data_IF_346286263102
#
_entry.id   IF_346286263102
#
_cell.length_a   1.000
_cell.length_b   1.000
_cell.length_c   1.000
_cell.angle_alpha   90.00
_cell.angle_beta   90.00
_cell.angle_gamma   90.00
#
_symmetry.space_group_name_H-M   'P 1'
#
loop_
_entity.id
_entity.type
_entity.pdbx_description
1 polymer ?
#
# COMPACT_ATOMS: atom_id res chain seq x y z
N UNK A 1 -13.93 -10.41 59.06
CA UNK A 1 -13.03 -9.82 58.10
C UNK A 1 -13.28 -8.40 57.46
N UNK A 2 -12.67 -6.91 57.44
CA UNK A 2 -13.34 -6.19 56.95
C UNK A 2 -12.36 -5.91 55.81
N UNK A 3 -12.69 -6.43 54.42
CA UNK A 3 -11.95 -6.24 53.13
C UNK A 3 -11.91 -4.29 53.14
N UNK A 4 -10.75 -3.90 53.29
CA UNK A 4 -10.21 -2.67 53.48
C UNK A 4 -10.22 -2.68 51.62
N UNK A 5 -11.38 -2.00 51.09
CA UNK A 5 -11.17 -1.69 49.62
C UNK A 5 -10.31 -0.04 49.42
N UNK A 6 -9.29 -1.16 49.08
CA UNK A 6 -8.31 0.08 48.08
C UNK A 6 -8.70 0.61 46.99
N UNK A 7 -9.29 2.09 47.01
CA UNK A 7 -9.69 2.96 45.91
C UNK A 7 -8.83 2.70 44.82
N UNK A 8 -9.52 1.86 43.76
CA UNK A 8 -8.56 1.86 42.43
C UNK A 8 -8.77 3.27 41.83
N UNK A 9 -7.27 4.67 42.08
CA UNK A 9 -7.43 5.39 40.90
C UNK A 9 -7.72 5.24 39.50
N UNK A 10 -8.94 5.23 38.81
CA UNK A 10 -9.11 5.34 37.99
C UNK A 10 -8.49 6.74 36.50
N UNK A 11 -8.61 6.53 35.66
CA UNK A 11 -8.36 7.74 34.24
C UNK A 11 -9.78 7.75 33.07
N UNK A 12 -10.24 9.37 32.86
CA UNK A 12 -10.64 9.06 31.99
C UNK A 12 -10.08 10.11 31.36
N UNK A 13 -9.05 9.62 29.98
CA UNK A 13 -8.49 10.37 29.24
C UNK A 13 -7.30 11.18 30.05
N UNK A 14 -6.52 11.79 29.10
CA UNK A 14 -5.60 12.81 29.52
C UNK A 14 -5.78 14.32 28.54
N UNK A 15 -5.48 15.59 29.13
CA UNK A 15 -5.51 16.71 28.52
C UNK A 15 -3.85 15.83 27.75
N UNK A 16 -4.12 17.14 26.60
CA UNK A 16 -3.00 17.38 25.56
C UNK A 16 -2.13 18.12 26.26
N UNK A 17 -0.73 18.08 25.99
CA UNK A 17 -0.27 19.35 26.26
C UNK A 17 -0.27 20.97 25.75
N UNK A 18 -0.31 21.60 25.60
CA UNK A 18 0.19 23.02 24.85
C UNK A 18 0.82 22.41 23.54
N UNK A 19 2.53 21.62 23.61
CA UNK A 19 2.84 21.77 22.64
C UNK A 19 2.35 21.24 21.30
N UNK A 20 0.83 20.62 21.77
CA UNK A 20 -0.01 19.65 20.75
C UNK A 20 -1.74 20.04 20.50
N UNK A 21 -2.03 20.25 19.29
CA UNK A 21 -3.31 20.54 18.87
C UNK A 21 -4.05 19.36 18.76
N UNK A 22 -5.23 19.29 19.33
CA UNK A 22 -5.90 18.48 18.93
C UNK A 22 -6.95 18.14 17.80
N UNK A 23 -7.03 17.24 16.97
CA UNK A 23 -7.02 16.94 15.62
C UNK A 23 -9.07 17.87 15.86
N UNK A 24 -9.90 17.67 16.75
CA UNK A 24 -11.03 18.00 16.75
C UNK A 24 -11.03 18.96 17.06
N UNK A 25 -9.83 19.88 17.01
CA UNK A 25 -10.27 21.69 17.31
C UNK A 25 -10.55 22.32 16.36
N UNK A 26 -11.16 23.31 16.39
CA UNK A 26 -11.30 24.37 15.20
C UNK A 26 -9.81 24.69 14.46
N UNK A 27 -8.81 24.74 15.14
CA UNK A 27 -7.23 24.55 14.50
C UNK A 27 -6.74 23.22 13.93
N UNK A 28 -6.85 22.63 14.58
CA UNK A 28 -7.32 21.35 13.97
C UNK A 28 -7.59 20.35 13.23
N UNK A 29 -8.57 20.90 12.73
CA UNK A 29 -9.86 20.97 11.84
C UNK A 29 -9.37 21.89 10.41
N UNK A 30 -8.84 22.78 10.57
CA UNK A 30 -7.96 23.75 10.02
C UNK A 30 -6.95 23.46 9.12
N UNK A 31 -6.14 22.38 10.18
CA UNK A 31 -4.47 22.51 9.47
C UNK A 31 -4.90 21.13 8.89
N UNK A 32 -5.73 19.85 9.19
CA UNK A 32 -6.05 19.32 8.45
C UNK A 32 -7.20 19.52 7.07
N UNK A 33 -7.60 20.03 6.96
CA UNK A 33 -8.03 20.95 5.71
C UNK A 33 -7.95 21.50 4.64
N UNK A 34 -6.21 22.08 5.41
CA UNK A 34 -5.55 22.58 4.12
C UNK A 34 -4.26 21.79 3.89
N UNK A 35 -3.99 20.79 4.61
CA UNK A 35 -3.10 19.70 4.48
C UNK A 35 -3.93 19.03 3.08
N UNK A 36 -4.90 18.51 3.26
CA UNK A 36 -5.94 17.79 2.44
C UNK A 36 -6.14 18.64 0.83
N UNK A 37 -6.34 19.68 0.96
CA UNK A 37 -6.42 20.75 -0.52
C UNK A 37 -5.08 20.88 -1.48
N UNK A 38 -3.74 20.72 -0.31
CA UNK A 38 -2.64 20.69 -0.65
C UNK A 38 -1.95 18.82 -1.04
N UNK A 39 -2.98 18.06 -1.32
CA UNK A 39 -2.20 17.14 -1.32
C UNK A 39 -1.60 16.01 -0.29
N UNK A 40 -1.22 16.53 1.03
CA UNK A 40 -0.75 15.97 2.06
C UNK A 40 -1.30 15.19 3.32
N UNK A 41 -2.32 14.53 2.40
CA UNK A 41 -3.50 14.05 3.57
C UNK A 41 -4.10 12.68 2.94
N UNK A 42 -3.74 11.83 1.91
CA UNK A 42 -3.96 10.97 0.87
C UNK A 42 -4.33 9.86 1.77
N UNK A 43 -2.94 9.45 2.73
CA UNK A 43 -2.87 8.57 3.54
C UNK A 43 -3.84 8.21 4.58
N UNK A 44 -4.72 9.49 5.18
CA UNK A 44 -5.53 9.38 6.25
C UNK A 44 -6.83 8.38 6.01
N UNK A 45 -7.63 8.69 4.57
CA UNK A 45 -8.87 8.08 4.30
C UNK A 45 -8.21 6.37 4.91
N UNK A 46 -6.95 5.91 4.23
CA UNK A 46 -6.81 4.30 4.44
C UNK A 46 -6.72 4.08 5.73
N UNK A 47 -5.72 4.85 6.82
CA UNK A 47 -5.30 4.83 7.71
C UNK A 47 -6.95 4.95 8.60
N UNK A 48 -7.69 6.36 8.63
CA UNK A 48 -9.44 6.35 9.30
C UNK A 48 -9.89 5.43 9.11
N UNK A 49 -10.18 4.49 7.78
CA UNK A 49 -11.22 3.67 7.87
C UNK A 49 -10.53 2.06 8.53
N UNK A 50 -9.41 2.26 8.95
CA UNK A 50 -9.05 0.88 10.07
C UNK A 50 -8.65 1.51 11.47
N UNK A 51 -9.06 2.55 11.78
CA UNK A 51 -8.58 3.11 13.32
C UNK A 51 -9.28 2.66 14.46
N UNK A 52 -8.45 1.70 15.50
CA UNK A 52 -8.13 0.91 16.40
C UNK A 52 -7.66 1.76 17.50
N UNK A 53 -8.44 1.06 18.49
CA UNK A 53 -8.13 1.44 19.64
C UNK A 53 -7.11 0.61 20.48
N UNK A 54 -5.81 0.32 21.09
CA UNK A 54 -5.24 -0.75 21.51
C UNK A 54 -5.48 -1.91 22.13
N UNK A 55 -5.32 -2.69 22.58
CA UNK A 55 -6.26 -3.54 23.08
C UNK A 55 -5.67 -3.89 24.76
N UNK A 56 -4.43 -3.73 24.54
CA UNK A 56 -3.63 -3.48 25.96
C UNK A 56 -2.91 -2.28 26.12
N UNK A 57 -2.37 -1.83 27.28
CA UNK A 57 -1.86 -0.76 27.01
C UNK A 57 -0.61 -0.43 26.64
N UNK A 58 0.26 -1.85 26.57
CA UNK A 58 1.79 -2.03 25.81
C UNK A 58 1.47 -2.28 24.52
N UNK A 59 0.32 -2.54 23.98
CA UNK A 59 -0.11 -3.05 22.73
C UNK A 59 0.00 -2.04 21.50
N UNK A 60 0.54 -0.94 21.70
CA UNK A 60 0.29 0.29 20.55
C UNK A 60 1.49 -0.22 19.44
N UNK A 61 2.20 -0.91 19.74
CA UNK A 61 2.90 -1.42 18.57
C UNK A 61 2.00 -2.43 17.69
N UNK A 62 1.66 -3.37 18.47
CA UNK A 62 0.65 -4.54 17.84
C UNK A 62 -0.49 -3.15 16.57
N UNK A 63 -0.92 -2.53 17.72
CA UNK A 63 -2.42 -1.82 17.22
C UNK A 63 -1.96 -0.96 15.84
N UNK A 64 -0.52 -0.44 16.28
CA UNK A 64 -0.38 0.64 14.81
C UNK A 64 -0.10 -0.18 13.47
N UNK A 65 0.34 -1.95 13.91
CA UNK A 65 1.04 -2.35 12.92
C UNK A 65 -0.30 -3.64 12.16
N UNK A 66 -0.92 -3.39 13.00
CA UNK A 66 -2.69 -3.88 12.66
C UNK A 66 -3.63 -2.76 11.89
N UNK A 67 -2.87 -1.79 11.90
CA UNK A 67 -3.51 -0.54 11.68
C UNK A 67 -2.67 -0.39 9.86
N UNK A 68 -1.85 -0.71 9.62
CA UNK A 68 -0.85 -0.65 8.88
C UNK A 68 -1.08 -1.70 7.59
N UNK A 69 -1.30 -2.67 8.27
CA UNK A 69 -1.65 -4.03 7.50
C UNK A 69 -2.90 -4.07 6.88
N UNK A 70 -3.86 -3.48 7.94
CA UNK A 70 -5.50 -3.64 6.93
C UNK A 70 -5.42 -2.17 6.16
N UNK A 71 -4.77 -1.65 6.44
CA UNK A 71 -5.05 -0.49 5.53
C UNK A 71 -4.11 -0.55 4.13
N UNK A 72 -2.79 -0.93 4.26
CA UNK A 72 -2.65 -1.56 3.14
C UNK A 72 -3.25 -3.37 2.41
N UNK A 73 -4.29 -3.68 2.64
CA UNK A 73 -4.93 -4.55 2.81
C UNK A 73 -4.43 -5.71 2.35
N UNK A 74 -3.60 -5.84 3.30
CA UNK A 74 -2.85 -7.10 3.54
C UNK A 74 -3.70 -8.24 3.88
N UNK A 75 -4.07 -9.50 2.92
CA UNK A 75 -4.33 -10.34 3.65
C UNK A 75 -3.57 -11.58 4.44
N UNK A 76 -4.05 -11.62 5.73
CA UNK A 76 -3.25 -12.75 6.64
C UNK A 76 -3.12 -14.09 6.28
N UNK A 77 -3.98 -14.74 5.46
CA UNK A 77 -4.10 -15.55 4.80
C UNK A 77 -4.39 -16.91 5.84
N UNK A 78 -4.77 -16.59 6.73
CA UNK A 78 -5.78 -17.30 8.21
C UNK A 78 -6.91 -16.04 8.59
N UNK A 79 -7.71 -17.55 9.49
CA UNK A 79 -9.03 -16.70 9.73
C UNK A 79 -9.15 -16.22 10.98
N UNK A 80 -9.53 -15.41 11.01
CA UNK A 80 -9.46 -14.08 12.64
C UNK A 80 -10.64 -14.59 13.43
N UNK A 81 -11.74 -14.56 12.89
CA UNK A 81 -13.12 -15.02 13.28
C UNK A 81 -13.95 -15.14 12.04
N UNK A 82 -14.50 -16.99 12.31
CA UNK A 82 -14.79 -17.51 10.91
C UNK A 82 -16.20 -16.70 10.61
N UNK A 83 -16.63 -16.14 9.38
CA UNK A 83 -16.06 -16.76 7.98
C UNK A 83 -14.60 -15.55 7.37
N UNK A 84 -14.37 -14.62 8.59
CA UNK A 84 -13.65 -13.93 8.26
C UNK A 84 -12.27 -14.08 7.90
N UNK A 85 -10.84 -12.95 7.38
CA UNK A 85 -9.62 -13.29 7.49
C UNK A 85 -9.69 -11.33 7.76
N UNK A 86 -8.42 -11.29 8.49
CA UNK A 86 -8.76 -9.56 8.98
C UNK A 86 -7.57 -9.71 9.94
N UNK A 87 -6.72 -8.98 10.20
CA UNK A 87 -5.84 -8.50 11.29
C UNK A 87 -6.15 -8.14 11.70
N UNK A 88 -5.68 -8.90 13.07
CA UNK A 88 -5.73 -8.44 15.24
C UNK A 88 -4.89 -8.46 15.65
N UNK A 89 -4.77 -7.59 16.69
CA UNK A 89 -3.53 -7.79 17.54
C UNK A 89 -2.95 -9.28 18.16
N UNK A 90 -4.04 -9.92 18.16
CA UNK A 90 -3.53 -11.66 18.51
C UNK A 90 -2.99 -12.15 17.53
N UNK A 91 -2.76 -11.55 16.07
CA UNK A 91 -2.21 -12.83 15.45
C UNK A 91 -0.34 -11.98 15.13
N UNK A 92 0.10 -11.02 16.03
CA UNK A 92 1.21 -10.42 15.36
C UNK A 92 2.25 -11.14 16.46
N UNK A 93 2.37 -12.45 16.40
CA UNK A 93 3.63 -13.22 17.28
C UNK A 93 4.76 -13.68 16.64
N UNK A 94 4.83 -13.94 15.14
CA UNK A 94 5.72 -14.57 14.62
C UNK A 94 7.67 -14.35 15.06
N UNK A 95 7.37 -13.39 15.93
CA UNK A 95 9.05 -12.13 16.17
C UNK A 95 8.94 -12.32 17.80
N UNK A 96 7.94 -12.02 18.86
CA UNK A 96 7.95 -12.29 19.82
C UNK A 96 6.63 -11.99 20.25
N UNK A 97 6.65 -12.98 21.48
CA UNK A 97 5.09 -13.63 21.98
C UNK A 97 4.35 -12.99 22.51
N UNK A 98 2.80 -13.07 22.69
CA UNK A 98 2.07 -11.77 22.83
C UNK A 98 2.23 -11.62 24.43
N UNK A 99 2.32 -12.51 24.93
CA UNK A 99 2.85 -12.74 26.57
C UNK A 99 3.24 -12.00 26.90
N UNK A 100 4.82 -11.57 26.22
CA UNK A 100 5.66 -11.17 26.85
C UNK A 100 5.89 -9.70 25.98
N UNK A 101 5.15 -9.34 24.81
CA UNK A 101 4.72 -7.86 24.36
C UNK A 101 3.47 -7.53 25.34
N UNK A 102 2.61 -8.33 25.96
CA UNK A 102 1.70 -7.64 27.08
C UNK A 102 2.66 -7.25 28.30
N UNK A 103 3.64 -7.28 28.28
CA UNK A 103 4.23 -7.14 29.73
C UNK A 103 4.88 -5.96 29.39
N UNK A 104 6.07 -5.99 28.12
CA UNK A 104 6.87 -4.72 27.64
C UNK A 104 7.03 -4.23 26.43
N UNK A 105 6.17 -4.09 25.64
CA UNK A 105 5.44 -3.93 24.90
C UNK A 105 6.60 -4.22 23.50
N UNK A 106 6.98 -3.51 22.87
CA UNK A 106 7.55 -3.87 21.46
C UNK A 106 9.05 -2.81 21.07
N UNK A 107 10.17 -3.20 20.66
CA UNK A 107 11.12 -2.06 19.91
C UNK A 107 11.03 -1.75 18.77
N UNK A 108 11.42 -0.76 18.42
CA UNK A 108 11.30 -0.44 16.65
C UNK A 108 12.54 -1.84 15.91
N UNK A 109 13.31 -2.40 16.43
CA UNK A 109 13.66 -3.74 15.48
C UNK A 109 12.42 -4.86 15.66
N UNK A 110 11.82 -4.96 16.76
CA UNK A 110 10.81 -6.20 17.03
C UNK A 110 9.57 -5.72 15.71
N UNK A 111 9.49 -4.16 16.22
CA UNK A 111 8.30 -4.06 14.78
C UNK A 111 8.31 -3.88 13.68
N UNK A 112 9.90 -3.98 13.19
CA UNK A 112 10.04 -4.23 11.99
C UNK A 112 10.11 -5.76 11.41
N UNK A 113 10.28 -6.18 12.64
CA UNK A 113 10.64 -7.71 12.30
C UNK A 113 9.07 -8.37 12.16
N UNK A 114 8.16 -8.06 13.34
CA UNK A 114 6.60 -7.98 12.91
C UNK A 114 5.80 -7.78 11.19
N UNK A 115 6.04 -6.68 11.28
CA UNK A 115 5.90 -6.35 10.15
C UNK A 115 6.67 -6.51 8.63
N UNK A 116 7.58 -7.08 8.74
CA UNK A 116 8.56 -8.13 7.56
C UNK A 116 7.93 -9.61 7.53
N UNK A 117 7.32 -10.34 8.49
CA UNK A 117 7.26 -11.57 8.90
C UNK A 117 5.71 -11.50 8.56
N UNK A 118 5.18 -10.07 8.61
CA UNK A 118 3.19 -9.89 8.06
C UNK A 118 3.34 -9.06 6.66
N UNK A 119 4.32 -9.26 5.47
CA UNK A 119 4.20 -9.10 4.38
C UNK A 119 4.55 -8.10 3.64
N UNK A 120 5.35 -7.25 4.86
CA UNK A 120 5.92 -5.54 4.64
C UNK A 120 7.31 -5.80 4.66
N UNK A 121 7.50 -4.56 3.43
CA UNK A 121 8.46 -4.21 3.44
C UNK A 121 8.91 -3.04 4.17
N UNK A 122 10.17 -3.19 5.04
CA UNK A 122 10.63 -1.85 6.32
C UNK A 122 11.76 -1.50 5.47
N UNK A 123 11.45 -0.11 5.93
CA UNK A 123 12.74 0.99 5.95
C UNK A 123 13.17 1.60 7.21
N UNK A 124 13.66 0.95 7.83
CA UNK A 124 13.97 1.15 9.37
C UNK A 124 15.09 2.48 9.48
N UNK A 125 14.42 3.62 9.96
CA UNK A 125 15.49 4.95 10.13
C UNK A 125 15.42 5.34 11.68
N UNK A 126 16.90 4.95 12.51
CA UNK A 126 16.94 5.16 13.77
C UNK A 126 17.02 7.21 13.48
N UNK A 127 16.79 7.36 14.87
CA UNK A 127 16.78 9.36 14.74
C UNK A 127 18.46 9.83 15.30
N UNK A 128 18.81 10.54 14.14
CA UNK A 128 19.61 11.22 14.86
C UNK A 128 19.40 12.75 14.69
N UNK A 129 20.24 13.47 15.79
CA UNK A 129 20.49 14.88 15.90
C UNK A 129 20.64 15.55 15.19
N UNK A 130 21.44 15.29 13.40
CA UNK A 130 21.77 16.44 12.67
C UNK A 130 20.57 17.55 11.73
N UNK A 131 20.71 18.19 11.20
CA UNK A 131 19.92 18.60 10.58
C UNK A 131 19.26 18.31 9.40
N UNK A 132 20.37 17.17 8.63
CA UNK A 132 20.05 16.38 7.67
C UNK A 132 18.97 15.08 7.45
N UNK A 133 18.82 14.65 9.06
CA UNK A 133 17.93 13.79 9.29
C UNK A 133 16.75 14.39 9.23
N UNK A 134 16.44 15.83 9.79
CA UNK A 134 14.84 16.41 10.00
C UNK A 134 14.81 16.69 7.99
N UNK A 135 15.41 17.02 7.57
CA UNK A 135 15.15 17.39 6.19
C UNK A 135 14.87 15.94 5.86
N UNK A 136 15.65 14.45 5.70
CA UNK A 136 15.18 13.38 4.74
C UNK A 136 13.51 13.13 5.95
N UNK A 137 13.33 13.19 7.08
CA UNK A 137 12.08 13.24 7.82
C UNK A 137 11.25 13.61 6.76
N UNK A 138 11.07 15.59 6.73
CA UNK A 138 10.37 16.02 6.21
C UNK A 138 10.01 15.63 4.70
N UNK A 139 11.05 15.19 3.93
CA UNK A 139 10.83 14.60 2.60
C UNK A 139 10.07 13.14 2.66
N UNK A 140 10.41 12.42 3.31
CA UNK A 140 9.85 11.49 3.27
C UNK A 140 8.31 11.52 4.06
N UNK A 141 7.81 12.64 4.88
CA UNK A 141 6.85 12.69 5.36
C UNK A 141 6.05 12.89 4.43
N UNK A 142 6.78 14.01 3.63
CA UNK A 142 5.83 14.64 2.33
C UNK A 142 5.27 13.91 1.16
N UNK A 143 6.37 12.78 0.76
CA UNK A 143 6.09 11.56 -0.15
C UNK A 143 4.21 10.62 0.77
N UNK A 144 5.37 9.93 1.65
CA UNK A 144 3.79 9.12 2.22
C UNK A 144 2.76 9.38 2.66
N UNK A 145 2.49 11.15 2.71
CA UNK A 145 1.00 11.75 3.09
C UNK A 145 0.54 11.97 2.03
N UNK A 146 1.36 12.04 0.55
CA UNK A 146 0.79 12.32 -1.05
C UNK A 146 0.49 11.03 -1.53
N UNK A 147 1.14 9.61 -0.58
CA UNK A 147 0.20 8.22 -1.31
C UNK A 147 -0.42 7.68 0.11
N UNK A 148 -1.07 6.74 -1.19
CA UNK A 148 -1.98 5.77 -0.18
C UNK A 148 -1.20 4.45 -0.09
N UNK A 149 -0.25 3.90 -0.72
CA UNK A 149 0.44 2.79 -0.30
C UNK A 149 1.76 2.70 0.26
N UNK A 150 1.75 3.68 0.88
CA UNK A 150 3.05 3.72 1.48
C UNK A 150 2.81 4.60 2.83
N UNK A 151 3.03 3.58 4.34
CA UNK A 151 2.25 4.29 5.67
C UNK A 151 3.81 4.75 6.42
N UNK A 152 4.26 5.91 7.02
CA UNK A 152 4.63 6.11 7.94
C UNK A 152 4.55 5.86 9.79
N UNK A 153 5.45 5.37 9.65
CA UNK A 153 5.24 4.56 11.42
C UNK A 153 6.36 5.07 12.24
N UNK A 154 5.95 5.98 13.58
CA UNK A 154 6.93 6.83 14.57
C UNK A 154 6.54 5.79 15.74
N UNK A 155 8.42 5.83 16.09
CA UNK A 155 8.44 5.29 17.61
C UNK A 155 8.89 6.47 18.26
N UNK A 156 8.45 6.94 19.31
CA UNK A 156 8.87 8.14 19.98
C UNK A 156 8.39 7.79 21.22
N UNK A 157 8.89 8.98 21.87
CA UNK A 157 9.20 9.25 23.69
C UNK A 157 8.43 10.68 24.05
N UNK A 158 6.87 10.00 24.97
CA UNK A 158 5.33 10.74 25.15
C UNK A 158 6.42 11.98 25.94
N UNK A 159 7.56 11.97 26.72
CA UNK A 159 7.30 12.65 27.60
C UNK A 159 8.31 14.01 26.82
N UNK A 160 8.50 13.68 26.02
CA UNK A 160 9.46 15.07 25.05
C UNK A 160 8.13 15.80 24.40
N UNK A 161 6.91 15.23 24.02
CA UNK A 161 5.38 16.16 23.88
C UNK A 161 4.89 16.50 24.59
N UNK A 162 5.41 16.11 26.33
CA UNK A 162 4.34 16.78 27.65
C UNK A 162 4.12 15.81 27.56
N UNK A 163 3.67 14.49 26.92
CA UNK A 163 2.83 13.80 27.43
C UNK A 163 3.34 12.53 28.27
N UNK A 164 2.16 12.37 29.31
CA UNK A 164 2.49 11.14 30.01
C UNK A 164 2.97 9.69 29.50
N UNK A 165 3.40 8.79 30.20
CA UNK A 165 4.10 7.71 29.10
C UNK A 165 5.38 7.67 29.13
N UNK A 166 6.24 6.26 28.40
CA UNK A 166 6.80 6.65 27.59
C UNK A 166 7.66 6.54 26.06
N UNK A 167 7.84 5.28 25.63
CA UNK A 167 8.03 5.10 23.95
C UNK A 167 6.48 4.62 24.06
N UNK A 168 5.93 4.91 22.88
CA UNK A 168 4.97 5.16 22.14
C UNK A 168 4.77 4.75 20.47
N UNK A 169 4.06 4.01 19.49
CA UNK A 169 4.36 3.81 18.25
C UNK A 169 2.94 4.94 17.67
N UNK A 170 2.68 5.02 16.79
CA UNK A 170 1.71 5.21 15.63
C UNK A 170 1.47 5.70 14.48
N UNK A 171 0.75 5.39 13.37
CA UNK A 171 0.93 6.14 12.12
C UNK A 171 0.93 7.38 12.02
N UNK A 172 1.34 8.17 10.64
CA UNK A 172 1.27 10.00 10.69
C UNK A 172 0.35 9.21 9.67
N UNK A 173 -0.91 10.26 9.86
CA UNK A 173 -2.22 10.82 9.26
C UNK A 173 -2.08 12.00 8.05
N UNK A 174 -1.21 12.97 8.79
CA UNK A 174 -1.34 14.25 7.41
C UNK A 174 -0.42 15.25 7.41
N UNK A 175 0.47 15.90 7.06
CA UNK A 175 1.28 16.87 7.17
C UNK A 175 0.82 18.51 6.54
N UNK A 176 1.32 19.50 7.63
CA UNK A 176 0.73 20.69 7.59
C UNK A 176 2.22 21.44 6.82
N UNK A 177 1.92 21.63 5.75
CA UNK A 177 3.52 22.33 5.47
C UNK A 177 3.78 23.79 5.74
N UNK A 178 3.09 24.46 5.80
CA UNK A 178 3.61 25.87 6.45
C UNK A 178 3.67 25.96 7.74
N UNK A 179 2.86 25.47 8.65
CA UNK A 179 3.21 25.30 9.83
C UNK A 179 4.68 24.14 10.34
N UNK A 180 4.84 23.48 9.47
CA UNK A 180 5.77 21.98 9.38
C UNK A 180 4.93 21.01 10.57
N UNK A 181 3.84 21.53 10.86
CA UNK A 181 2.75 20.16 11.70
C UNK A 181 2.78 18.72 11.05
N UNK A 182 2.65 17.54 11.89
CA UNK A 182 2.47 16.62 11.55
C UNK A 182 1.17 15.63 12.58
N UNK A 183 0.06 14.74 12.01
CA UNK A 183 -0.61 14.76 12.54
C UNK A 183 -0.17 12.87 13.05
N UNK A 184 -0.65 12.65 14.26
CA UNK A 184 -0.21 11.40 15.24
C UNK A 184 -1.63 11.02 15.01
N UNK A 185 -1.89 9.54 14.38
CA UNK A 185 -2.78 8.77 14.64
C UNK A 185 -3.10 7.49 15.89
N UNK A 186 -3.12 8.50 17.01
CA UNK A 186 -2.54 8.00 18.24
C UNK A 186 -3.86 6.77 18.51
N UNK A 187 -3.20 5.19 18.22
CA UNK A 187 -3.82 4.39 19.51
C UNK A 187 -3.88 4.19 20.43
N UNK A 188 -3.33 4.51 21.25
CA UNK A 188 -4.05 5.01 22.67
C UNK A 188 -5.04 5.72 22.65
N UNK A 189 -6.48 5.44 22.05
CA UNK A 189 -7.66 6.14 21.96
C UNK A 189 -8.07 6.49 23.56
N UNK A 190 -8.11 5.88 24.45
CA UNK A 190 -8.52 5.93 25.72
C UNK A 190 -7.48 7.01 26.51
N UNK A 191 -6.15 7.31 26.06
CA UNK A 191 -5.81 8.37 27.01
C UNK A 191 -5.46 9.68 25.63
N UNK A 192 -5.32 9.52 24.32
CA UNK A 192 -5.30 10.89 24.01
C UNK A 192 -5.88 10.80 22.80
N UNK A 193 -6.14 11.72 21.56
CA UNK A 193 -7.28 12.29 20.58
C UNK A 193 -5.81 12.17 19.65
N UNK A 194 -6.08 11.90 18.30
CA UNK A 194 -5.10 12.34 17.05
C UNK A 194 -4.68 13.71 17.67
N UNK A 195 -3.49 14.31 17.13
CA UNK A 195 -2.89 15.60 17.44
C UNK A 195 -1.70 15.53 16.95
N UNK A 196 -2.00 17.12 16.36
CA UNK A 196 -0.76 17.77 15.57
C UNK A 196 0.43 18.17 16.74
N UNK A 197 1.59 17.99 16.15
CA UNK A 197 2.90 18.25 16.58
C UNK A 197 3.54 18.65 15.44
N UNK A 198 4.85 19.66 15.73
CA UNK A 198 5.32 19.73 15.09
C UNK A 198 6.51 19.20 15.21
N UNK A 199 7.22 19.10 13.35
CA UNK A 199 7.96 17.73 12.95
C UNK A 199 9.31 17.94 14.20
N UNK A 200 9.85 19.05 14.06
CA UNK A 200 11.02 18.98 15.37
C UNK A 200 11.03 18.79 16.68
N UNK A 201 9.99 18.62 17.35
CA UNK A 201 9.54 18.21 18.56
C UNK A 201 9.53 16.56 18.16
N UNK A 202 8.57 16.12 16.97
CA UNK A 202 8.38 14.84 16.75
C UNK A 202 9.88 13.98 16.71
N UNK A 203 10.76 14.95 16.01
CA UNK A 203 12.12 14.44 15.49
C UNK A 203 13.21 13.99 16.60
N UNK A 204 12.83 15.29 17.95
CA UNK A 204 13.25 15.15 19.50
C UNK A 204 12.87 14.26 20.10
N UNK A 205 11.53 13.60 20.02
CA UNK A 205 10.96 13.16 20.91
C UNK A 205 11.48 11.38 20.25
N UNK A 206 12.25 11.19 19.11
CA UNK A 206 12.67 9.95 18.34
C UNK A 206 13.91 9.67 18.81
N UNK A 207 14.81 10.83 19.61
CA UNK A 207 16.06 10.93 19.75
C UNK A 207 16.32 9.89 21.22
N UNK A 208 15.12 9.82 21.75
CA UNK A 208 15.30 9.07 23.32
C UNK A 208 16.11 7.46 23.27
N UNK A 209 16.74 7.37 23.91
CA UNK A 209 17.43 5.78 23.45
C UNK A 209 16.02 5.04 24.38
N UNK A 210 15.83 4.00 23.49
CA UNK A 210 14.92 2.82 24.30
C UNK A 210 15.70 1.96 24.90
N UNK A 211 15.49 1.71 26.16
CA UNK A 211 16.76 1.18 27.26
C UNK A 211 16.78 -0.50 26.99
N UNK A 212 15.67 -1.10 26.36
CA UNK A 212 15.58 -2.39 26.11
C UNK A 212 16.84 -2.72 25.55
N UNK A 213 17.17 -1.80 23.75
CA UNK A 213 17.90 -1.64 23.03
C UNK A 213 19.40 -1.41 23.06
N UNK A 214 19.41 0.24 24.00
CA UNK A 214 20.58 0.61 23.94
C UNK A 214 20.27 2.19 22.50
N UNK A 215 19.32 1.98 21.52
CA UNK A 215 19.49 2.81 20.53
C UNK A 215 18.41 3.75 20.69
N UNK A 216 18.36 4.79 19.87
CA UNK A 216 17.32 6.10 19.32
C UNK A 216 16.27 4.85 19.04
N UNK A 217 15.22 5.77 19.24
CA UNK A 217 13.99 5.44 18.54
C UNK A 217 14.23 5.89 17.45
N UNK A 218 13.15 6.05 16.38
CA UNK A 218 13.30 6.51 14.91
C UNK A 218 11.57 6.21 14.21
N UNK A 219 11.89 5.98 12.95
CA UNK A 219 10.59 6.02 12.05
C UNK A 219 10.24 4.75 10.95
N UNK A 220 9.85 4.50 10.39
CA UNK A 220 9.83 3.32 9.79
C UNK A 220 8.80 3.90 8.41
N UNK A 221 9.32 3.18 7.34
CA UNK A 221 8.43 3.05 5.73
C UNK A 221 7.54 1.63 5.70
N UNK A 222 6.55 1.81 5.62
CA UNK A 222 6.05 0.31 5.37
C UNK A 222 4.97 0.42 3.87
N UNK A 223 5.18 -0.71 2.89
CA UNK A 223 4.68 -0.72 2.10
C UNK A 223 4.54 -2.26 1.98
N UNK A 224 3.76 -2.69 1.21
CA UNK A 224 3.07 -4.19 0.89
C UNK A 224 4.53 -4.62 0.47
N UNK A 225 5.30 -5.97 0.04
CA UNK A 225 6.23 -6.47 0.06
C UNK A 225 5.49 -6.60 -1.45
N UNK A 226 6.55 -6.30 -2.56
CA UNK A 226 6.34 -6.43 -4.07
C UNK A 226 6.03 -8.17 -4.14
N UNK A 227 7.04 -9.04 -3.73
CA UNK A 227 6.60 -10.37 -3.66
C UNK A 227 5.74 -11.39 -3.16
N UNK A 228 4.96 -10.45 -2.49
CA UNK A 228 3.65 -11.06 -1.62
C UNK A 228 2.49 -10.51 -2.27
N UNK A 229 2.55 -9.70 -3.42
CA UNK A 229 2.05 -9.02 -4.19
C UNK A 229 2.32 -10.08 -5.48
N UNK A 230 0.66 -11.23 -5.68
CA UNK A 230 0.64 -12.42 -6.06
C UNK A 230 0.54 -11.20 -7.98
N UNK A 231 1.39 -11.57 -8.80
CA UNK A 231 1.18 -11.12 -9.79
C UNK A 231 -0.28 -11.18 -10.90
N UNK A 232 -1.12 -10.77 -11.08
CA UNK A 232 -2.07 -11.12 -11.59
C UNK A 232 -1.54 -10.95 -13.13
N UNK A 233 -0.72 -12.25 -13.21
CA UNK A 233 -0.92 -13.16 -14.24
C UNK A 233 -2.21 -13.66 -14.38
N UNK A 234 -3.64 -13.19 -14.83
CA UNK A 234 -4.79 -13.83 -15.16
C UNK A 234 -4.84 -15.18 -14.54
N UNK A 235 -5.30 -15.39 -13.26
CA UNK A 235 -6.11 -16.28 -13.11
C UNK A 235 -7.29 -16.62 -13.70
N UNK A 236 -7.73 -16.17 -14.86
CA UNK A 236 -8.78 -16.12 -15.39
C UNK A 236 -9.11 -17.70 -15.49
N UNK A 237 -8.49 -18.96 -14.72
CA UNK A 237 -8.78 -20.05 -14.40
C UNK A 237 -9.17 -20.64 -13.10
N UNK A 238 -9.59 -19.30 -12.61
CA UNK A 238 -9.98 -19.19 -11.20
C UNK A 238 -11.42 -19.19 -10.97
N UNK A 239 -12.85 -20.05 -11.36
CA UNK A 239 -13.99 -19.34 -11.80
C UNK A 239 -14.31 -18.31 -12.77
N UNK A 240 -14.27 -18.97 -14.25
CA UNK A 240 -14.55 -18.27 -15.10
C UNK A 240 -16.26 -17.89 -15.14
N UNK A 241 -16.66 -18.65 -14.30
CA UNK A 241 -18.90 -17.93 -14.09
C UNK A 241 -18.73 -16.57 -12.94
N UNK A 242 -17.63 -16.99 -12.54
CA UNK A 242 -17.76 -15.28 -11.06
C UNK A 242 -17.11 -13.96 -12.26
N UNK A 243 -16.10 -13.99 -13.07
CA UNK A 243 -15.72 -12.99 -14.08
C UNK A 243 -16.41 -12.51 -14.93
N UNK A 244 -17.61 -13.52 -15.37
CA UNK A 244 -18.35 -12.91 -16.58
C UNK A 244 -19.10 -11.56 -16.30
N UNK A 245 -20.00 -11.90 -14.98
CA UNK A 245 -20.53 -11.33 -14.53
C UNK A 245 -20.52 -9.57 -14.31
N UNK A 246 -18.82 -9.63 -13.94
CA UNK A 246 -18.51 -8.52 -13.66
C UNK A 246 -17.48 -7.59 -14.94
N UNK A 247 -16.75 -8.46 -15.76
CA UNK A 247 -15.80 -8.40 -17.00
C UNK A 247 -17.19 -8.02 -18.20
N UNK A 248 -18.39 -8.73 -18.63
CA UNK A 248 -18.92 -8.62 -19.98
C UNK A 248 -19.81 -7.13 -19.85
N UNK A 249 -20.02 -6.58 -18.99
CA UNK A 249 -20.16 -5.21 -19.19
C UNK A 249 -19.00 -4.11 -19.71
N UNK A 250 -18.07 -4.87 -19.29
CA UNK A 250 -16.93 -3.69 -19.52
C UNK A 250 -16.01 -4.28 -20.99
N UNK A 251 -16.63 -5.06 -21.54
CA UNK A 251 -16.22 -5.91 -22.81
C UNK A 251 -16.56 -5.21 -23.72
N UNK A 252 -18.35 -4.89 -23.33
CA UNK A 252 -19.10 -4.04 -24.18
C UNK A 252 -19.01 -2.09 -24.02
N UNK A 253 -18.57 -2.02 -23.09
CA UNK A 253 -18.17 -0.77 -23.23
C UNK A 253 -16.66 -0.61 -23.73
N UNK A 254 -15.91 -1.20 -23.68
CA UNK A 254 -14.56 -1.01 -24.50
C UNK A 254 -14.85 -1.35 -26.26
N UNK A 255 -16.09 -2.62 -26.37
CA UNK A 255 -16.22 -3.00 -28.06
C UNK A 255 -17.35 -1.96 -28.60
N UNK A 256 -18.32 -0.97 -27.89
CA UNK A 256 -18.87 0.30 -28.41
C UNK A 256 -17.55 1.63 -28.34
N UNK A 257 -17.12 1.45 -27.38
CA UNK A 257 -15.82 2.84 -27.38
C UNK A 257 -14.86 2.09 -29.12
N UNK A 258 -14.64 1.26 -28.82
CA UNK A 258 -13.64 0.92 -30.22
C UNK A 258 -14.50 0.77 -31.45
N UNK A 259 -15.33 0.85 -31.75
CA UNK A 259 -16.81 1.40 -32.94
C UNK A 259 -17.05 2.78 -33.49
N UNK A 260 -16.53 3.46 -32.47
CA UNK A 260 -16.58 4.82 -32.67
C UNK A 260 -15.42 5.56 -33.83
N UNK A 261 -15.89 6.80 -34.52
CA UNK A 261 -15.22 7.44 -35.08
C UNK A 261 -13.77 8.03 -34.27
N UNK A 262 -12.67 7.77 -35.45
CA UNK A 262 -11.46 7.72 -34.47
C UNK A 262 -10.97 9.61 -35.03
N UNK A 263 -10.35 10.24 -33.80
CA UNK A 263 -10.12 11.50 -33.91
C UNK A 263 -8.82 11.51 -34.97
N UNK A 264 -9.09 12.79 -35.84
CA UNK A 264 -7.92 12.94 -36.67
C UNK A 264 -6.33 13.33 -36.08
N UNK A 265 -6.13 13.82 -34.91
CA UNK A 265 -4.93 13.87 -34.66
C UNK A 265 -4.53 12.20 -33.74
N UNK A 266 -3.62 11.76 -34.52
CA UNK A 266 -3.06 10.25 -34.25
C UNK A 266 -2.85 10.25 -32.72
N UNK A 267 -1.87 11.51 -32.61
CA UNK A 267 -1.19 10.95 -31.01
C UNK A 267 -2.18 11.39 -29.66
N UNK A 268 -3.52 12.08 -30.00
CA UNK A 268 -4.35 12.27 -29.00
C UNK A 268 -5.15 11.71 -29.38
N UNK A 269 -5.86 10.70 -30.18
CA UNK A 269 -6.22 9.28 -30.93
C UNK A 269 -5.73 8.35 -29.42
N UNK A 270 -4.53 8.60 -29.39
CA UNK A 270 -4.18 6.80 -28.65
C UNK A 270 -3.84 7.27 -27.34
N UNK A 271 -3.77 8.67 -27.41
CA UNK A 271 -4.11 9.25 -25.49
C UNK A 271 -5.43 8.80 -24.83
N UNK A 272 -6.30 9.29 -25.77
CA UNK A 272 -7.73 8.67 -25.85
C UNK A 272 -8.28 7.53 -25.30
N UNK A 273 -7.51 6.70 -25.94
CA UNK A 273 -7.77 5.63 -25.83
C UNK A 273 -7.48 4.46 -24.93
N UNK A 274 -5.48 5.14 -24.66
CA UNK A 274 -5.40 4.58 -23.43
C UNK A 274 -5.84 4.89 -22.08
N UNK A 275 -6.44 6.28 -21.92
CA UNK A 275 -7.35 6.91 -21.26
C UNK A 275 -8.48 6.32 -20.60
N UNK A 276 -9.27 5.98 -22.35
CA UNK A 276 -10.70 5.11 -21.83
C UNK A 276 -10.41 3.49 -21.34
N UNK A 277 -9.57 3.02 -21.77
CA UNK A 277 -8.98 1.42 -21.73
C UNK A 277 -8.75 1.60 -20.10
N UNK A 278 -7.93 2.69 -19.82
CA UNK A 278 -7.56 2.49 -18.19
C UNK A 278 -8.73 2.52 -17.63
N UNK A 279 -9.70 3.57 -17.69
CA UNK A 279 -10.65 3.88 -16.90
C UNK A 279 -11.96 2.68 -16.89
N UNK A 280 -11.62 1.80 -17.96
CA UNK A 280 -12.58 0.93 -17.75
C UNK A 280 -11.72 -0.17 -16.91
N UNK A 281 -10.55 -0.53 -17.40
CA UNK A 281 -10.03 -1.57 -16.67
C UNK A 281 -9.42 -1.36 -15.45
N UNK A 282 -8.77 -0.27 -15.35
CA UNK A 282 -7.90 -0.11 -13.76
C UNK A 282 -8.43 -0.55 -12.77
N UNK A 283 -10.01 -0.70 -12.46
CA UNK A 283 -10.82 -0.90 -11.45
C UNK A 283 -11.26 -2.69 -11.35
N UNK A 284 -10.15 -3.35 -12.47
CA UNK A 284 -10.70 -4.75 -12.59
C UNK A 284 -9.25 -5.26 -12.71
N UNK A 285 -8.12 -4.48 -12.97
CA UNK A 285 -6.41 -4.99 -12.14
C UNK A 285 -6.13 -5.05 -11.19
N UNK A 286 -5.87 -6.10 -10.55
CA UNK A 286 -5.40 -6.56 -9.19
C UNK A 286 -4.02 -5.71 -9.19
N UNK A 287 -3.80 -4.76 -8.46
CA UNK A 287 -2.52 -3.94 -8.56
C UNK A 287 -1.65 -5.50 -8.07
N UNK A 288 -0.35 -5.53 -9.42
CA UNK A 288 0.86 -6.29 -8.87
C UNK A 288 2.14 -5.11 -9.40
N UNK A 289 2.92 -4.47 -8.59
CA UNK A 289 3.78 -3.47 -8.96
C UNK A 289 5.13 -4.08 -8.25
N UNK A 290 5.99 -4.09 -9.85
CA UNK A 290 7.58 -4.84 -10.19
C UNK A 290 8.44 -3.92 -10.01
N UNK A 291 8.92 -2.85 -9.00
CA UNK A 291 9.79 -2.11 -8.63
C UNK A 291 10.54 -2.09 -7.55
N UNK A 292 11.45 -3.80 -7.24
CA UNK A 292 12.75 -3.97 -6.61
C UNK A 292 13.95 -4.50 -6.58
N UNK A 293 14.55 -4.95 -8.22
CA UNK A 293 15.31 -6.03 -8.42
C UNK A 293 16.40 -4.51 -8.26
N UNK A 294 16.40 -3.84 -7.97
CA UNK A 294 17.51 -2.73 -8.28
C UNK A 294 18.34 -2.59 -6.45
N UNK A 295 17.28 -2.81 -5.16
CA UNK A 295 18.12 -2.22 -4.32
C UNK A 295 18.29 -3.37 -3.27
N UNK A 296 17.84 -4.41 -3.94
CA UNK A 296 18.09 -6.16 -3.11
C UNK A 296 19.73 -6.55 -3.26
N UNK A 297 20.10 -5.99 -4.77
CA UNK A 297 21.45 -6.21 -5.00
C UNK A 297 22.54 -5.42 -4.56
N UNK A 298 22.13 -4.38 -3.69
CA UNK A 298 23.13 -3.72 -2.57
C UNK A 298 23.16 -4.51 -0.83
N UNK A 299 21.62 -4.91 -0.56
CA UNK A 299 21.87 -4.96 0.76
C UNK A 299 22.22 -6.59 1.24
N UNK A 300 22.63 -7.36 -0.13
CA UNK A 300 23.13 -8.86 0.56
C UNK A 300 24.30 -9.21 0.34
N UNK A 301 25.30 -8.75 0.73
CA UNK A 301 26.67 -8.61 1.42
C UNK A 301 26.69 -10.06 2.57
N UNK A 302 25.52 -10.63 3.48
CA UNK A 302 25.45 -11.25 4.57
C UNK A 302 24.19 -11.55 4.80
N UNK A 303 24.27 -13.08 4.21
CA UNK A 303 23.57 -14.25 5.16
C UNK A 303 23.64 -15.26 4.83
N UNK A 304 23.55 -16.63 5.58
CA UNK A 304 23.90 -17.69 5.68
C UNK A 304 22.92 -18.45 5.80
N UNK A 305 22.34 -19.78 4.89
CA UNK A 305 21.86 -20.86 5.16
C UNK A 305 20.49 -20.96 5.93
N UNK A 306 19.76 -21.21 4.61
CA UNK A 306 18.69 -22.75 4.81
C UNK A 306 16.68 -22.31 3.87
N UNK A 307 17.20 -23.24 2.98
CA UNK A 307 16.20 -23.92 2.47
C UNK A 307 14.86 -22.81 1.56
N UNK A 308 14.50 -23.33 0.67
CA UNK A 308 13.29 -22.80 -0.52
C UNK A 308 13.52 -21.43 -1.06
N UNK A 309 14.50 -20.68 -0.63
CA UNK A 309 14.35 -19.35 -1.85
C UNK A 309 15.09 -19.48 -2.66
N UNK A 310 15.37 -20.84 -2.99
CA UNK A 310 16.40 -20.69 -4.61
C UNK A 310 15.38 -20.73 -5.81
N UNK A 311 14.09 -21.05 -5.47
CA UNK A 311 13.30 -21.19 -7.11
C UNK A 311 12.91 -19.91 -6.80
N UNK A 312 12.40 -19.36 -5.83
CA UNK A 312 11.79 -17.99 -5.58
C UNK A 312 12.45 -17.09 -6.33
N UNK A 313 14.36 -17.29 -6.32
CA UNK A 313 15.09 -16.51 -7.14
C UNK A 313 14.63 -16.82 -8.42
N UNK A 314 14.53 -17.75 -8.84
CA UNK A 314 14.47 -17.81 -10.45
C UNK A 314 13.24 -17.20 -10.91
N UNK A 315 12.45 -16.72 -10.12
CA UNK A 315 10.84 -16.47 -10.49
C UNK A 315 10.90 -15.03 -10.50
N UNK A 316 11.36 -14.31 -9.23
CA UNK A 316 11.68 -12.84 -9.15
C UNK A 316 12.75 -12.49 -10.29
N UNK A 317 13.51 -12.84 -10.49
CA UNK A 317 14.49 -12.11 -11.73
C UNK A 317 14.09 -12.29 -13.64
N UNK A 318 12.96 -13.23 -13.26
CA UNK A 318 11.92 -13.45 -14.23
C UNK A 318 10.99 -12.07 -14.77
N UNK A 319 10.38 -11.88 -13.61
CA UNK A 319 9.38 -10.48 -13.99
C UNK A 319 9.73 -9.27 -13.53
N UNK A 320 11.02 -8.87 -12.75
CA UNK A 320 11.48 -7.95 -13.20
C UNK A 320 12.13 -7.14 -14.15
N UNK A 321 12.43 -8.47 -15.27
CA UNK A 321 13.01 -8.17 -16.77
C UNK A 321 11.90 -7.32 -17.76
N UNK A 322 10.88 -8.54 -17.27
CA UNK A 322 9.54 -7.79 -18.06
C UNK A 322 8.90 -6.36 -18.26
N UNK A 323 8.97 -6.32 -16.71
CA UNK A 323 8.27 -4.62 -16.01
C UNK A 323 9.06 -4.01 -16.48
N UNK A 324 10.56 -4.10 -16.24
CA UNK A 324 11.12 -2.94 -17.13
C UNK A 324 11.71 -3.26 -18.47
N UNK A 325 11.12 -4.02 -18.89
CA UNK A 325 10.58 -4.02 -20.95
C UNK A 325 9.75 -3.13 -21.22
N UNK A 326 8.69 -3.76 -20.20
CA UNK A 326 7.10 -2.87 -20.52
C UNK A 326 7.21 -1.35 -20.44
N UNK A 327 8.06 -1.11 -19.20
CA UNK A 327 8.27 0.40 -18.79
C UNK A 327 8.90 1.23 -20.16
N UNK A 328 9.53 0.43 -20.88
CA UNK A 328 10.37 1.08 -21.87
C UNK A 328 9.46 1.16 -23.04
N UNK A 329 8.54 0.86 -23.47
CA UNK A 329 7.52 0.55 -24.38
C UNK A 329 6.87 2.02 -24.58
N UNK A 330 6.60 2.40 -25.61
CA UNK A 330 5.82 3.54 -26.04
C UNK A 330 4.69 3.74 -25.68
N UNK A 331 4.04 2.84 -25.70
CA UNK A 331 2.43 2.86 -24.80
C UNK A 331 2.60 2.48 -23.23
N UNK A 332 3.58 2.56 -22.60
CA UNK A 332 3.75 2.97 -21.18
C UNK A 332 4.13 4.35 -20.54
N UNK A 333 4.69 5.07 -22.06
CA UNK A 333 4.26 6.59 -21.28
C UNK A 333 2.98 7.11 -21.40
N UNK A 334 1.53 6.43 -21.50
CA UNK A 334 0.58 6.69 -21.73
C UNK A 334 -0.35 6.37 -20.63
N UNK A 335 -0.13 5.13 -20.02
CA UNK A 335 -0.62 4.24 -18.83
C UNK A 335 0.43 4.02 -17.67
N UNK A 336 0.02 5.19 -16.60
CA UNK A 336 0.64 4.89 -15.74
C UNK A 336 1.02 3.34 -14.78
N UNK A 337 -0.19 2.58 -14.76
CA UNK A 337 -0.38 1.33 -14.55
C UNK A 337 0.45 0.08 -15.21
N UNK A 338 1.77 -0.52 -15.04
CA UNK A 338 2.32 -1.68 -15.88
C UNK A 338 1.01 -2.56 -15.83
N UNK A 339 0.58 -2.74 -15.03
CA UNK A 339 -0.31 -4.14 -15.46
C UNK A 339 -1.63 -3.52 -16.34
N UNK A 340 -2.11 -3.04 -16.69
CA UNK A 340 -2.97 -2.05 -17.63
C UNK A 340 -2.28 -2.04 -18.60
N UNK A 341 -0.87 -1.51 -18.83
CA UNK A 341 -0.30 -1.59 -19.99
C UNK A 341 -0.08 -2.83 -20.62
N UNK A 342 0.53 -4.08 -19.72
CA UNK A 342 0.54 -5.41 -20.14
C UNK A 342 -1.08 -6.10 -20.46
N UNK A 343 -2.32 -5.29 -19.89
CA UNK A 343 -3.13 -5.72 -20.31
C UNK A 343 -3.49 -5.59 -21.47
N UNK A 344 -3.23 -4.48 -22.20
CA UNK A 344 -3.78 -3.47 -23.49
C UNK A 344 -2.94 -4.54 -24.57
N UNK A 345 -1.86 -4.25 -24.35
CA UNK A 345 -0.51 -5.15 -24.66
C UNK A 345 -1.04 -6.68 -25.42
N UNK A 346 -1.62 -7.38 -24.23
CA UNK A 346 -2.01 -8.65 -24.92
C UNK A 346 -3.34 -8.92 -25.24
N UNK A 347 -4.23 -7.36 -25.41
CA UNK A 347 -5.74 -7.24 -25.78
C UNK A 347 -5.75 -8.00 -27.08
N UNK A 348 -6.91 -9.05 -27.71
CA UNK A 348 -6.80 -9.72 -28.86
C UNK A 348 -7.72 -8.67 -29.68
N UNK A 349 -7.30 -7.47 -30.43
CA UNK A 349 -7.79 -6.56 -31.60
C UNK A 349 -8.40 -7.96 -33.04
N UNK A 350 -9.65 -7.96 -32.81
CA UNK A 350 -9.92 -8.69 -34.09
C UNK A 350 -9.90 -7.78 -35.22
N UNK A 351 -9.73 -8.24 -36.34
CA UNK A 351 -9.96 -7.44 -37.83
C UNK A 351 -11.11 -6.96 -37.71
N UNK A 352 -10.91 -5.79 -38.13
CA UNK A 352 -12.23 -4.66 -38.08
C UNK A 352 -12.44 -3.57 -39.08
N UNK A 353 -13.39 -3.21 -39.72
CA UNK A 353 -13.25 -2.07 -40.25
C UNK A 353 -13.20 -0.83 -40.00
N UNK A 354 -13.19 -0.87 -38.25
CA UNK A 354 -12.61 0.26 -37.48
C UNK A 354 -11.44 1.22 -37.91
N UNK A 355 -11.34 2.12 -38.03
CA UNK A 355 -9.87 3.02 -37.90
C UNK A 355 -8.87 3.40 -36.91
N UNK A 356 -9.85 3.34 -35.33
CA UNK A 356 -9.45 3.29 -34.39
C UNK A 356 -8.64 2.08 -33.99
N UNK A 357 -9.30 0.80 -34.73
CA UNK A 357 -8.90 -0.60 -34.50
C UNK A 357 -7.52 -0.40 -34.74
N UNK A 358 -7.58 -0.50 -36.27
CA UNK A 358 -6.41 -0.32 -36.87
C UNK A 358 -5.38 0.19 -36.39
N UNK A 359 -5.22 1.74 -35.97
CA UNK A 359 -4.20 2.53 -35.44
C UNK A 359 -3.83 1.63 -34.11
N UNK A 360 -4.70 1.75 -33.43
CA UNK A 360 -4.24 0.83 -32.09
C UNK A 360 -3.28 -0.45 -32.42
N UNK A 361 -4.02 -1.42 -33.40
CA UNK A 361 -3.13 -2.67 -33.68
C UNK A 361 -1.98 -2.17 -34.01
N UNK A 362 -1.50 -1.44 -35.31
CA UNK A 362 -0.30 -1.03 -34.92
C UNK A 362 0.70 -0.63 -34.36
N UNK A 363 0.14 0.35 -33.49
CA UNK A 363 1.23 0.69 -31.88
C UNK A 363 1.58 -0.06 -31.51
N UNK A 364 0.39 -0.96 -30.69
CA UNK A 364 0.59 -2.19 -29.90
C UNK A 364 1.54 -3.41 -30.51
N UNK A 365 1.52 -3.93 -31.83
CA UNK A 365 2.32 -4.96 -32.55
C UNK A 365 4.03 -3.91 -32.91
N UNK A 366 3.76 -2.85 -33.18
CA UNK A 366 5.52 -2.41 -32.73
C UNK A 366 5.81 -2.14 -31.31
N UNK A 367 4.99 -1.73 -30.49
CA UNK A 367 5.50 -2.02 -29.06
C UNK A 367 5.86 -3.47 -28.96
N UNK A 368 5.25 -4.55 -29.47
CA UNK A 368 5.02 -6.32 -29.04
C UNK A 368 6.74 -6.27 -30.12
N UNK A 369 6.59 -5.76 -30.83
CA UNK A 369 8.19 -6.05 -31.66
C UNK A 369 9.59 -5.94 -31.04
N UNK A 370 9.53 -5.21 -30.06
CA UNK A 370 10.95 -4.49 -29.28
C UNK A 370 11.04 -5.61 -27.98
N UNK A 371 9.85 -6.49 -27.75
CA UNK A 371 10.06 -6.89 -26.92
C UNK A 371 10.93 -8.74 -26.81
N UNK A 372 11.62 -8.92 -25.84
CA UNK A 372 12.18 -10.64 -26.09
C UNK A 372 10.95 -11.40 -26.10
N UNK A 373 11.68 -12.57 -26.55
CA UNK A 373 10.74 -13.72 -26.65
C UNK A 373 10.54 -14.41 -25.43
N UNK A 374 10.50 -14.15 -24.18
CA UNK A 374 10.04 -14.68 -22.42
C UNK A 374 8.76 -13.56 -22.23
N UNK A 375 9.44 -12.23 -22.11
CA UNK A 375 8.59 -11.10 -21.99
C UNK A 375 7.04 -11.60 -23.56
N UNK A 376 7.46 -11.27 -24.78
CA UNK A 376 6.17 -11.97 -25.80
C UNK A 376 5.20 -13.14 -24.87
N UNK A 377 6.28 -14.33 -24.86
CA UNK A 377 5.62 -15.35 -24.19
C UNK A 377 4.18 -15.59 -23.42
N UNK A 378 4.95 -14.71 -22.43
CA UNK A 378 3.87 -14.61 -21.69
C UNK A 378 2.76 -13.43 -21.63
N UNK A 379 3.03 -12.26 -22.34
CA UNK A 379 1.88 -11.61 -22.95
C UNK A 379 1.03 -12.38 -24.13
N UNK A 380 1.42 -13.55 -24.57
CA UNK A 380 0.60 -14.01 -25.25
C UNK A 380 -0.43 -15.46 -24.90
N UNK A 381 0.33 -15.49 -23.69
CA UNK A 381 -0.07 -16.51 -22.83
C UNK A 381 -1.71 -16.13 -22.04
N UNK A 382 -1.26 -14.37 -22.05
CA UNK A 382 -2.61 -13.69 -21.06
C UNK A 382 -3.78 -13.32 -21.98
N UNK A 383 -3.06 -13.17 -23.68
CA UNK A 383 -3.82 -12.77 -25.01
C UNK A 383 -5.01 -13.93 -24.62
N UNK A 384 -4.18 -15.22 -25.11
CA UNK A 384 -5.22 -16.28 -24.88
C UNK A 384 -5.81 -16.90 -24.11
N UNK A 385 -5.82 -16.08 -22.73
CA UNK A 385 -6.90 -16.25 -21.76
C UNK A 385 -7.87 -14.91 -21.85
N UNK A 386 -7.63 -13.95 -22.30
CA UNK A 386 -8.60 -13.12 -22.60
C UNK A 386 -9.64 -13.13 -24.06
N UNK A 387 -9.17 -14.11 -24.93
CA UNK A 387 -9.54 -14.65 -25.33
C UNK A 387 -10.70 -15.83 -25.25
N UNK A 388 -10.19 -16.71 -24.57
CA UNK A 388 -11.31 -17.83 -24.06
C UNK A 388 -12.26 -16.83 -22.84
N UNK A 389 -11.95 -15.81 -22.78
CA UNK A 389 -13.63 -15.36 -21.47
C UNK A 389 -14.21 -14.67 -22.87
N UNK A 390 -13.48 -13.41 -23.78
CA UNK A 390 -14.20 -12.95 -24.15
C UNK A 390 -15.89 -13.93 -25.47
N UNK A 391 -14.79 -15.14 -25.47
CA UNK A 391 -15.64 -16.03 -26.48
C UNK A 391 -16.64 -16.80 -25.62
N UNK A 392 -16.33 -16.90 -24.64
CA UNK A 392 -17.42 -17.37 -23.83
C UNK A 392 -18.35 -16.57 -23.53
N UNK A 393 -18.12 -15.36 -22.85
CA UNK A 393 -19.06 -13.68 -22.67
C UNK A 393 -20.09 -14.08 -23.98
N UNK A 394 -19.52 -13.91 -25.27
CA UNK A 394 -19.99 -13.93 -26.80
C UNK A 394 -21.31 -15.00 -26.64
N UNK A 395 -20.78 -15.86 -26.43
CA UNK A 395 -21.73 -17.16 -26.62
C UNK A 395 -22.87 -17.10 -25.67
N UNK A 396 -22.72 -16.73 -24.57
CA UNK A 396 -23.79 -16.99 -23.60
C UNK A 396 -24.63 -15.73 -23.99
N UNK A 397 -24.47 -14.38 -24.78
CA UNK A 397 -25.46 -13.09 -25.12
C UNK A 397 -26.49 -13.61 -26.52
N UNK A 398 -25.28 -14.58 -27.01
CA UNK A 398 -26.16 -14.92 -28.93
C UNK A 398 -27.18 -16.28 -28.21
N UNK A 399 -27.05 -17.12 -26.73
CA UNK A 399 -28.18 -18.12 -26.72
C UNK A 399 -29.28 -17.49 -25.94
N UNK A 400 -29.04 -15.91 -25.11
CA UNK A 400 -30.07 -15.61 -23.97
C UNK A 400 -30.64 -14.55 -25.58
N UNK A 401 -30.48 -14.67 -26.15
CA UNK A 401 -31.21 -13.67 -27.40
C UNK A 401 -32.00 -14.65 -28.42
N UNK A 402 -31.78 -16.26 -28.51
CA UNK A 402 -32.19 -16.71 -29.40
C UNK A 402 -33.06 -17.57 -28.12
N UNK A 403 -33.68 -17.55 -27.24
CA UNK A 403 -34.09 -18.14 -26.24
C UNK A 403 -35.54 -17.25 -26.19
#
# INVERSE_FOLDING_TARGET
MQHRATSTQNFYRRKLPSSCINFASSEGKKLFIESLVKGHANIYFRLASHFLTQDEPSYCGLSTLVMVLNALEVDPGRVWKSPWRFYHESMLDCCVPLDDIKKTGITLSQFACLAECNKLYTEVKYANSKSEFLNILRENVKQCMAVDDTILVVSYNRQVLGQTGAGHFSPLGAYHEESDQILIMDVARFKYPPHWVPLTILRDAMLSIDTTTGKPRGYLLLKLRSHVQQLALLRLQGDISAYKTLLAPRLKEWEQFLAEEALSNQELEFETVCAVFTAIFMGYIVFHDFSEAYQIMQAEGKCHNNCSDMQLMKQTNSCDHICRKILSLDTASYITSTGVCVLLLAWPLQETLSERVRILKRRLENDLSKLDEKSLEKIMTIRHQIEQISNTCKNDIVESSSS
#
